data_IF_444513043104
#
_entry.id   IF_444513043104
#
_cell.length_a   1.000
_cell.length_b   1.000
_cell.length_c   1.000
_cell.angle_alpha   90.00
_cell.angle_beta   90.00
_cell.angle_gamma   90.00
#
_symmetry.space_group_name_H-M   'P 1'
#
loop_
_entity.id
_entity.type
_entity.pdbx_description
1 polymer ?
#
# COMPACT_ATOMS: atom_id res chain seq x y z
N UNK A 1 19.74 -157.60 24.06
CA UNK A 1 18.76 -156.84 24.16
C UNK A 1 18.83 -155.66 25.17
N UNK A 2 19.80 -155.36 25.55
CA UNK A 2 19.88 -153.82 26.47
C UNK A 2 20.24 -152.78 25.37
N UNK A 3 20.84 -153.07 24.41
CA UNK A 3 21.17 -151.38 23.39
C UNK A 3 20.33 -151.35 22.75
N UNK A 4 18.79 -152.15 22.83
CA UNK A 4 17.53 -151.19 21.95
C UNK A 4 16.75 -150.24 22.54
N UNK A 5 17.13 -150.56 24.22
CA UNK A 5 16.11 -149.67 25.03
C UNK A 5 17.02 -148.36 25.22
N UNK A 6 18.31 -148.15 25.18
CA UNK A 6 19.05 -147.17 25.50
C UNK A 6 19.39 -145.57 24.15
N UNK A 7 19.03 -146.75 22.51
CA UNK A 7 18.50 -145.75 21.63
C UNK A 7 17.18 -145.04 21.80
N UNK A 8 16.05 -145.96 22.06
CA UNK A 8 14.94 -144.99 21.69
C UNK A 8 15.04 -144.44 22.80
N UNK A 9 15.32 -144.20 24.68
CA UNK A 9 15.72 -143.00 25.56
C UNK A 9 16.24 -142.12 25.01
N UNK A 10 17.30 -142.11 23.95
CA UNK A 10 18.17 -141.36 23.50
C UNK A 10 17.42 -140.63 22.32
N UNK A 11 16.46 -140.86 21.45
CA UNK A 11 15.31 -140.30 20.22
C UNK A 11 14.11 -140.00 21.62
N UNK A 12 14.38 -140.27 22.39
CA UNK A 12 13.00 -139.32 23.06
C UNK A 12 13.28 -138.11 24.19
N UNK A 13 14.68 -138.45 24.17
CA UNK A 13 15.75 -137.05 25.06
C UNK A 13 16.05 -135.79 23.94
N UNK A 14 16.21 -136.24 22.49
CA UNK A 14 16.50 -135.72 21.32
C UNK A 14 15.14 -134.92 21.10
N UNK A 15 13.93 -136.01 20.94
CA UNK A 15 12.74 -135.14 20.45
C UNK A 15 12.19 -134.08 21.69
N UNK A 16 12.59 -134.65 23.30
CA UNK A 16 12.38 -133.47 23.93
C UNK A 16 13.00 -131.93 23.57
N UNK A 17 14.04 -132.17 23.75
CA UNK A 17 15.60 -131.43 23.39
C UNK A 17 15.09 -130.47 21.73
N UNK A 18 14.32 -131.06 20.95
CA UNK A 18 14.07 -130.45 19.72
C UNK A 18 13.03 -129.40 19.94
N UNK A 19 11.70 -130.21 20.95
CA UNK A 19 10.28 -129.33 20.95
C UNK A 19 10.78 -127.99 22.25
N UNK A 20 12.04 -128.38 22.62
CA UNK A 20 12.37 -127.06 23.86
C UNK A 20 13.25 -126.12 22.91
N UNK A 21 13.81 -126.39 21.78
CA UNK A 21 14.85 -125.47 21.00
C UNK A 21 13.49 -124.98 19.91
N UNK A 22 12.34 -125.93 19.21
CA UNK A 22 11.90 -124.89 18.64
C UNK A 22 10.46 -124.46 19.72
N UNK A 23 10.15 -124.41 20.83
CA UNK A 23 9.60 -123.17 21.74
C UNK A 23 10.46 -121.93 21.74
N UNK A 24 11.58 -122.32 22.43
CA UNK A 24 12.42 -121.04 21.79
C UNK A 24 13.07 -120.49 20.85
N UNK A 25 12.88 -120.98 19.29
CA UNK A 25 12.58 -120.34 18.31
C UNK A 25 11.47 -119.54 18.25
N UNK A 26 10.37 -120.25 18.44
CA UNK A 26 9.22 -119.55 18.34
C UNK A 26 8.94 -118.25 19.16
N UNK A 27 9.68 -118.50 20.32
CA UNK A 27 9.69 -117.46 21.44
C UNK A 27 10.49 -116.23 20.57
N UNK A 28 11.67 -116.75 20.15
CA UNK A 28 12.27 -115.47 19.71
C UNK A 28 12.09 -114.45 18.52
N UNK A 29 11.37 -115.83 17.36
CA UNK A 29 10.73 -115.47 16.35
C UNK A 29 9.64 -114.41 16.73
N UNK A 30 8.87 -114.51 17.77
CA UNK A 30 7.61 -113.76 17.75
C UNK A 30 7.71 -112.59 18.85
N UNK A 31 8.93 -112.63 19.79
CA UNK A 31 9.64 -111.33 20.16
C UNK A 31 10.38 -110.89 19.30
N UNK A 32 11.03 -111.14 17.90
CA UNK A 32 11.23 -110.33 16.70
C UNK A 32 10.54 -109.13 15.77
N UNK A 33 9.30 -110.58 16.09
CA UNK A 33 7.84 -110.02 15.08
C UNK A 33 7.61 -108.61 16.14
N UNK A 34 7.30 -109.03 17.54
CA UNK A 34 6.73 -107.44 17.84
C UNK A 34 7.78 -106.13 18.08
N UNK A 35 9.28 -106.82 18.24
CA UNK A 35 10.09 -106.05 17.89
C UNK A 35 10.27 -105.04 16.49
N UNK A 36 9.95 -105.78 15.45
CA UNK A 36 9.30 -105.47 14.24
C UNK A 36 8.16 -104.31 14.30
N UNK A 37 6.93 -104.49 14.68
CA UNK A 37 5.73 -104.11 14.69
C UNK A 37 5.70 -102.88 15.57
N UNK A 38 6.63 -102.85 16.46
CA UNK A 38 6.74 -101.50 17.07
C UNK A 38 7.27 -100.61 16.59
N UNK A 39 8.34 -101.39 16.09
CA UNK A 39 9.58 -100.25 14.94
C UNK A 39 8.50 -99.73 13.66
N UNK A 40 8.27 -100.67 13.22
CA UNK A 40 6.97 -100.12 11.83
C UNK A 40 5.73 -98.50 12.74
N UNK A 41 5.56 -98.89 13.72
CA UNK A 41 4.65 -97.94 14.59
C UNK A 41 5.54 -96.85 14.54
N UNK A 42 6.65 -96.92 15.13
CA UNK A 42 7.28 -95.82 15.09
C UNK A 42 7.55 -94.99 13.92
N UNK A 43 7.74 -95.61 12.81
CA UNK A 43 8.25 -95.52 11.89
C UNK A 43 6.68 -94.93 10.90
N UNK A 44 6.03 -95.04 11.11
CA UNK A 44 4.68 -94.58 10.89
C UNK A 44 4.05 -93.39 11.76
N UNK A 45 4.26 -93.45 12.63
CA UNK A 45 4.10 -92.21 13.53
C UNK A 45 5.36 -90.84 13.11
N UNK A 46 6.31 -91.69 13.35
CA UNK A 46 7.38 -90.50 12.47
C UNK A 46 7.26 -90.30 11.20
N UNK A 47 6.44 -90.82 10.49
CA UNK A 47 6.17 -90.31 8.99
C UNK A 47 5.32 -89.19 8.87
N UNK A 48 4.36 -89.16 10.25
CA UNK A 48 2.92 -88.60 9.96
C UNK A 48 2.74 -87.76 11.06
N UNK A 49 4.58 -87.04 11.91
CA UNK A 49 4.80 -86.43 12.30
C UNK A 49 5.53 -84.92 11.38
N UNK A 50 5.98 -85.86 10.77
CA UNK A 50 6.93 -85.32 9.56
C UNK A 50 6.30 -84.73 8.38
N UNK A 51 4.76 -85.15 8.46
CA UNK A 51 4.35 -84.58 7.20
C UNK A 51 3.13 -83.55 7.90
N UNK A 52 2.95 -83.68 9.26
CA UNK A 52 2.19 -82.60 10.57
C UNK A 52 3.18 -81.59 10.19
N UNK A 53 4.48 -81.14 10.78
CA UNK A 53 5.35 -80.34 10.76
C UNK A 53 5.66 -79.55 8.86
N UNK A 54 5.77 -80.47 8.42
CA UNK A 54 5.66 -80.02 6.75
C UNK A 54 4.73 -78.65 6.71
N UNK A 55 3.52 -79.38 7.00
CA UNK A 55 1.97 -78.83 6.54
C UNK A 55 1.97 -77.86 7.71
N UNK A 56 2.44 -77.69 9.14
CA UNK A 56 2.55 -76.28 9.91
C UNK A 56 3.91 -75.32 9.44
N UNK A 57 4.92 -75.56 8.98
CA UNK A 57 5.83 -75.02 8.29
C UNK A 57 5.16 -74.08 6.84
N UNK A 58 4.42 -75.08 6.17
CA UNK A 58 3.89 -74.44 5.12
C UNK A 58 2.62 -73.08 5.07
N UNK A 59 1.75 -73.66 6.38
CA UNK A 59 0.73 -72.96 6.96
C UNK A 59 1.35 -71.71 7.47
N UNK A 60 2.36 -71.61 8.70
CA UNK A 60 2.75 -70.42 8.88
C UNK A 60 3.54 -70.15 7.90
N UNK A 61 4.34 -70.52 7.05
CA UNK A 61 4.96 -69.42 5.94
C UNK A 61 3.83 -68.63 5.35
N UNK A 62 2.38 -68.69 5.15
CA UNK A 62 1.92 -68.23 4.30
C UNK A 62 1.22 -67.26 5.57
N UNK A 63 1.01 -67.38 6.96
CA UNK A 63 0.32 -66.62 7.32
C UNK A 63 1.49 -65.24 7.74
N UNK A 64 2.69 -65.59 7.94
CA UNK A 64 3.75 -64.65 7.90
C UNK A 64 3.91 -63.89 6.78
N UNK A 65 3.80 -64.51 5.56
CA UNK A 65 3.79 -63.45 4.83
C UNK A 65 2.19 -62.85 4.19
N UNK A 66 1.09 -63.28 4.58
CA UNK A 66 -0.36 -62.51 4.97
C UNK A 66 -0.16 -61.44 5.44
N UNK A 67 0.55 -61.78 6.75
CA UNK A 67 0.63 -60.42 7.75
C UNK A 67 1.89 -59.54 7.38
N UNK A 68 2.71 -59.95 6.58
CA UNK A 68 3.64 -58.90 6.17
C UNK A 68 2.98 -57.80 5.09
N UNK A 69 2.51 -58.66 4.24
CA UNK A 69 1.42 -57.86 3.40
C UNK A 69 0.59 -57.07 4.20
N UNK A 70 -0.36 -57.39 5.08
CA UNK A 70 -1.50 -56.73 5.56
C UNK A 70 -0.47 -55.27 5.78
N UNK A 71 0.74 -55.31 6.58
CA UNK A 71 1.75 -54.28 7.68
C UNK A 71 1.79 -53.28 6.25
N UNK A 72 2.39 -54.11 5.56
CA UNK A 72 2.99 -52.47 4.23
C UNK A 72 1.96 -52.42 3.80
N UNK A 73 0.65 -52.88 3.67
CA UNK A 73 -0.41 -52.23 3.01
C UNK A 73 -0.73 -50.83 4.05
N UNK A 74 -0.78 -51.22 5.52
CA UNK A 74 -1.08 -50.61 6.79
C UNK A 74 -0.34 -48.99 6.97
N UNK A 75 0.86 -49.65 6.58
CA UNK A 75 2.52 -48.71 6.54
C UNK A 75 1.81 -47.73 5.50
N UNK A 76 1.29 -47.66 4.18
CA UNK A 76 1.11 -46.97 2.90
C UNK A 76 0.27 -46.45 3.14
N UNK A 77 -1.01 -46.71 3.80
CA UNK A 77 -2.25 -46.01 3.86
C UNK A 77 -1.99 -44.99 4.86
N UNK A 78 -0.94 -45.37 5.99
CA UNK A 78 -1.29 -44.68 7.10
C UNK A 78 0.14 -43.40 6.81
N UNK A 79 1.01 -44.02 5.49
CA UNK A 79 2.29 -42.80 4.74
C UNK A 79 0.76 -41.43 4.27
N UNK A 80 -0.08 -42.14 3.61
CA UNK A 80 -1.55 -41.90 2.42
C UNK A 80 -1.87 -40.64 3.13
N UNK A 81 -2.49 -41.10 4.09
CA UNK A 81 -3.50 -39.83 4.97
C UNK A 81 -2.58 -39.22 5.71
N UNK A 82 -0.68 -39.30 6.16
CA UNK A 82 -0.30 -38.29 6.98
C UNK A 82 -0.11 -37.19 5.93
N UNK A 83 0.25 -37.26 4.60
CA UNK A 83 0.45 -36.63 3.95
C UNK A 83 -0.81 -35.74 3.88
N UNK A 84 -2.20 -36.46 2.94
CA UNK A 84 -3.23 -35.92 3.23
C UNK A 84 -3.70 -34.94 4.36
N UNK A 85 -3.67 -35.43 5.21
CA UNK A 85 -3.84 -34.63 6.46
C UNK A 85 -3.14 -33.37 6.77
N UNK A 86 -1.98 -33.94 6.20
CA UNK A 86 -0.72 -32.22 6.38
C UNK A 86 -1.30 -31.16 5.28
N UNK A 87 -1.43 -31.89 4.14
CA UNK A 87 -2.71 -30.54 3.09
C UNK A 87 -3.78 -29.94 3.72
N UNK A 88 -4.42 -30.69 4.16
CA UNK A 88 -5.99 -30.21 4.91
C UNK A 88 -5.83 -29.23 6.10
N UNK A 89 -4.61 -29.39 7.08
CA UNK A 89 -3.65 -28.62 8.11
C UNK A 89 -3.42 -27.33 7.36
N UNK A 90 -2.32 -27.21 6.26
CA UNK A 90 -1.64 -26.02 5.60
C UNK A 90 -3.13 -25.20 4.86
N UNK A 91 -3.89 -25.93 4.23
CA UNK A 91 -5.44 -24.96 3.75
C UNK A 91 -6.21 -24.39 4.90
N UNK A 92 -6.31 -25.08 6.09
CA UNK A 92 -7.36 -25.09 7.33
C UNK A 92 -6.20 -23.33 7.54
N UNK A 93 -5.28 -23.78 7.70
CA UNK A 93 -3.86 -22.72 8.28
C UNK A 93 -4.29 -21.36 7.66
N UNK A 94 -4.13 -21.55 5.99
CA UNK A 94 -4.51 -20.56 5.02
C UNK A 94 -6.07 -19.83 4.93
N UNK A 95 -6.86 -20.60 5.56
CA UNK A 95 -8.35 -20.06 5.33
C UNK A 95 -8.82 -19.47 6.71
N UNK A 96 -8.51 -19.54 7.72
CA UNK A 96 -7.80 -18.69 9.19
C UNK A 96 -7.01 -17.98 8.96
N UNK A 97 -6.00 -17.65 8.22
CA UNK A 97 -5.61 -16.21 8.54
C UNK A 97 -6.39 -15.03 7.39
N UNK A 98 -6.87 -15.65 6.17
CA UNK A 98 -7.99 -15.30 5.17
C UNK A 98 -9.04 -14.62 6.11
N UNK A 99 -9.86 -15.55 7.10
CA UNK A 99 -11.02 -15.64 7.47
C UNK A 99 -10.59 -14.14 8.81
N UNK A 100 -9.42 -14.27 9.50
CA UNK A 100 -9.23 -13.51 10.36
C UNK A 100 -8.65 -11.66 9.44
N UNK A 101 -8.17 -11.68 8.64
CA UNK A 101 -7.55 -10.84 7.93
C UNK A 101 -9.22 -9.96 7.48
N UNK A 102 -9.92 -10.93 7.17
CA UNK A 102 -11.46 -10.36 6.68
C UNK A 102 -11.90 -9.61 7.88
N UNK A 103 -12.01 -10.23 8.77
CA UNK A 103 -12.71 -9.93 9.76
C UNK A 103 -11.97 -8.84 10.55
N UNK A 104 -10.93 -8.39 10.38
CA UNK A 104 -9.87 -6.82 10.72
C UNK A 104 -10.56 -5.78 9.70
N UNK A 105 -11.15 -6.19 8.66
CA UNK A 105 -11.03 -5.21 7.38
C UNK A 105 -12.88 -4.92 7.60
N UNK A 106 -13.53 -5.94 7.88
CA UNK A 106 -14.73 -5.36 8.10
C UNK A 106 -15.34 -4.31 9.74
N UNK A 107 -14.15 -4.89 10.78
CA UNK A 107 -13.89 -4.35 11.89
C UNK A 107 -13.66 -2.33 11.49
N UNK A 108 -12.88 -2.56 10.48
CA UNK A 108 -12.45 -1.31 9.99
C UNK A 108 -13.40 -0.26 9.53
N UNK A 109 -14.53 -1.06 8.51
CA UNK A 109 -15.55 -0.73 7.63
C UNK A 109 -16.76 -0.23 8.77
N UNK A 110 -17.01 -1.27 9.75
CA UNK A 110 -18.09 -1.16 10.58
C UNK A 110 -17.93 0.10 11.02
N UNK A 111 -16.40 0.80 11.89
CA UNK A 111 -15.93 1.66 12.84
C UNK A 111 -16.15 2.92 11.79
N UNK A 112 -15.86 2.85 10.57
CA UNK A 112 -16.17 3.99 9.90
C UNK A 112 -17.45 4.22 9.29
N UNK A 113 -18.31 3.13 9.04
CA UNK A 113 -19.74 3.36 9.12
C UNK A 113 -20.37 4.10 10.33
N UNK A 114 -19.90 3.64 11.37
CA UNK A 114 -20.40 3.95 12.45
C UNK A 114 -20.19 6.02 12.83
N UNK A 115 -18.70 6.39 12.45
CA UNK A 115 -18.25 7.29 12.13
C UNK A 115 -19.09 8.37 11.25
N UNK A 116 -19.32 8.26 9.78
CA UNK A 116 -20.43 8.70 8.84
C UNK A 116 -21.26 8.69 8.94
N UNK A 117 -22.38 7.29 9.99
CA UNK A 117 -23.96 7.54 9.96
C UNK A 117 -24.24 9.00 11.12
N UNK A 118 -23.17 9.24 11.71
CA UNK A 118 -23.67 10.46 12.27
C UNK A 118 -23.56 11.67 11.61
N UNK A 119 -22.51 11.70 10.60
CA UNK A 119 -22.96 12.93 9.74
C UNK A 119 -24.03 12.11 8.27
N UNK A 120 -24.04 11.07 8.50
CA UNK A 120 -25.26 11.22 7.36
C UNK A 120 -26.60 11.35 8.31
N UNK A 121 -27.03 11.11 9.20
CA UNK A 121 -27.87 11.53 9.55
C UNK A 121 -28.28 13.33 10.32
N UNK A 122 -27.00 13.89 9.95
CA UNK A 122 -26.86 15.07 10.14
C UNK A 122 -27.61 15.86 8.96
N UNK A 123 -27.04 15.28 7.40
CA UNK A 123 -27.10 15.72 6.33
C UNK A 123 -28.64 15.22 5.99
N UNK A 124 -29.25 14.37 6.36
CA UNK A 124 -30.45 13.66 6.39
C UNK A 124 -31.78 15.16 6.99
N UNK A 125 -31.02 15.25 7.95
CA UNK A 125 -31.88 16.80 8.86
C UNK A 125 -31.63 17.92 8.37
N UNK A 126 -30.92 18.32 7.42
CA UNK A 126 -30.58 19.24 6.67
C UNK A 126 -31.29 19.35 5.45
N UNK A 127 -31.50 18.24 5.07
CA UNK A 127 -31.72 17.60 3.61
C UNK A 127 -34.02 18.18 4.30
N UNK A 128 -34.06 17.88 5.39
CA UNK A 128 -35.72 17.53 5.38
C UNK A 128 -36.26 19.00 5.95
N UNK A 129 -34.80 19.54 6.68
CA UNK A 129 -34.74 20.93 7.11
C UNK A 129 -34.84 22.15 6.17
N UNK A 130 -34.26 22.18 4.82
CA UNK A 130 -34.53 23.10 3.89
C UNK A 130 -34.70 22.62 2.08
N UNK A 131 -34.18 23.41 1.74
CA UNK A 131 -34.90 23.24 0.19
C UNK A 131 -33.91 22.42 -1.14
N UNK A 132 -32.92 21.41 -0.42
CA UNK A 132 -32.39 20.78 -1.00
C UNK A 132 -32.79 18.98 -1.05
N UNK A 133 -32.99 18.77 -2.33
CA UNK A 133 -33.49 17.38 -2.61
C UNK A 133 -32.76 16.51 -1.85
N UNK A 134 -32.20 16.42 -1.59
CA UNK A 134 -31.16 15.30 -1.48
C UNK A 134 -29.57 15.51 -1.19
N UNK A 135 -28.88 14.87 0.10
CA UNK A 135 -28.04 14.90 0.33
C UNK A 135 -26.47 15.27 -0.42
N UNK A 136 -26.50 14.60 -1.95
CA UNK A 136 -25.81 14.82 -3.35
C UNK A 136 -25.77 16.07 -3.53
N UNK A 137 -27.16 17.01 -4.00
CA UNK A 137 -27.66 18.34 -3.60
C UNK A 137 -27.09 19.47 -2.49
N UNK A 138 -27.04 19.07 -1.24
CA UNK A 138 -26.11 19.59 -0.89
C UNK A 138 -24.38 19.83 -0.92
N UNK A 139 -24.25 18.22 -1.25
CA UNK A 139 -22.87 18.72 -1.16
C UNK A 139 -22.17 19.55 -2.48
N UNK A 140 -23.10 19.37 -3.30
CA UNK A 140 -22.70 19.88 -4.90
C UNK A 140 -22.90 21.19 -4.90
N UNK A 141 -23.77 21.98 -4.26
CA UNK A 141 -23.87 23.49 -3.26
C UNK A 141 -22.96 23.63 -2.83
N UNK A 142 -22.27 23.14 -1.64
CA UNK A 142 -21.20 23.43 -0.72
C UNK A 142 -20.06 23.78 -1.68
N UNK A 143 -19.76 22.28 -2.39
CA UNK A 143 -18.61 22.57 -3.17
C UNK A 143 -18.79 24.21 -3.96
N UNK A 144 -19.84 24.13 -5.26
CA UNK A 144 -20.08 25.55 -5.64
C UNK A 144 -19.74 26.77 -4.49
N UNK A 145 -20.27 26.62 -3.41
CA UNK A 145 -19.70 28.09 -2.83
C UNK A 145 -18.66 28.02 -2.10
N UNK A 146 -17.87 26.74 -2.02
CA UNK A 146 -15.91 26.58 -1.54
C UNK A 146 -15.25 27.18 -2.72
N UNK A 147 -15.39 27.21 -3.72
CA UNK A 147 -15.27 27.30 -5.00
C UNK A 147 -15.24 29.05 -5.50
N UNK A 148 -16.50 29.56 -5.51
CA UNK A 148 -17.18 31.12 -5.53
C UNK A 148 -16.68 31.87 -4.72
N UNK A 149 -16.49 31.02 -3.15
CA UNK A 149 -16.03 32.14 -2.36
C UNK A 149 -14.28 32.14 -2.38
N UNK A 150 -13.78 31.27 -3.22
CA UNK A 150 -12.12 31.10 -3.38
C UNK A 150 -12.02 32.23 -4.61
N UNK A 151 -12.89 32.29 -5.69
CA UNK A 151 -12.81 33.02 -6.40
C UNK A 151 -12.91 34.85 -6.48
N UNK A 152 -13.88 35.08 -5.60
CA UNK A 152 -14.20 35.97 -5.20
C UNK A 152 -13.21 36.62 -4.13
N UNK A 153 -12.78 36.37 -3.40
CA UNK A 153 -11.65 36.52 -2.55
C UNK A 153 -10.01 37.05 -3.44
N UNK A 154 -9.88 35.76 -4.54
CA UNK A 154 -9.20 36.07 -5.21
C UNK A 154 -9.06 37.59 -6.09
N UNK A 155 -9.96 37.78 -6.58
CA UNK A 155 -11.00 38.95 -7.29
C UNK A 155 -10.76 40.15 -6.78
N UNK A 156 -10.91 40.01 -5.32
CA UNK A 156 -10.88 41.22 -4.17
C UNK A 156 -9.68 41.54 -4.13
N UNK A 157 -8.79 40.43 -4.06
CA UNK A 157 -6.87 40.97 -4.04
C UNK A 157 -6.76 41.57 -5.28
N UNK A 158 -7.36 41.13 -6.30
CA UNK A 158 -6.97 42.05 -7.33
C UNK A 158 -7.10 42.87 -7.67
N UNK A 159 -8.30 43.39 -7.65
CA UNK A 159 -8.93 44.93 -7.73
C UNK A 159 -8.15 45.81 -6.28
N UNK A 160 -7.66 45.36 -5.14
CA UNK A 160 -7.13 45.57 -4.32
C UNK A 160 -6.06 46.55 -5.04
N UNK A 161 -5.14 45.20 -5.13
CA UNK A 161 -3.59 45.51 -5.94
C UNK A 161 -4.03 47.05 -7.28
N UNK A 162 -5.14 46.70 -7.87
CA UNK A 162 -5.08 48.09 -8.91
C UNK A 162 -5.45 49.14 -8.66
N UNK A 163 -6.14 49.19 -7.12
CA UNK A 163 -6.80 50.55 -6.32
C UNK A 163 -5.42 51.07 -5.87
N UNK A 164 -4.87 50.27 -5.66
CA UNK A 164 -3.35 51.04 -4.76
C UNK A 164 -2.14 51.42 -6.15
N UNK A 165 -2.47 50.51 -7.41
CA UNK A 165 -1.19 51.35 -8.24
C UNK A 165 -2.09 52.35 -8.68
N UNK A 166 -3.39 52.27 -8.85
CA UNK A 166 -4.03 53.56 -9.77
C UNK A 166 -4.25 54.93 -8.74
N UNK A 167 -4.13 54.73 -7.17
CA UNK A 167 -4.28 55.84 -5.97
C UNK A 167 -1.88 56.35 -6.28
N UNK A 168 -1.22 55.55 -6.73
CA UNK A 168 0.04 55.82 -6.64
C UNK A 168 0.36 56.48 -7.95
N UNK A 169 -0.21 56.09 -9.06
CA UNK A 169 -0.53 56.59 -10.35
C UNK A 169 -0.67 58.11 -9.79
N UNK A 170 -1.91 58.50 -9.32
CA UNK A 170 -2.93 59.61 -8.90
C UNK A 170 -1.88 60.68 -8.52
N UNK A 171 -1.03 59.92 -7.37
CA UNK A 171 -0.54 61.10 -6.54
C UNK A 171 0.87 61.52 -7.41
N UNK A 172 1.04 60.33 -8.08
CA UNK A 172 2.70 61.05 -9.29
C UNK A 172 1.92 62.19 -10.28
N UNK A 173 0.90 62.01 -10.50
CA UNK A 173 0.27 63.09 -11.33
C UNK A 173 -0.26 64.41 -10.81
N UNK A 174 -0.34 64.14 -9.65
CA UNK A 174 -0.69 65.53 -8.97
C UNK A 174 0.41 66.24 -8.90
N UNK A 175 1.29 65.13 -8.24
CA UNK A 175 2.71 66.17 -7.96
C UNK A 175 3.32 66.60 -9.06
N UNK A 176 3.26 65.83 -10.16
CA UNK A 176 3.89 66.71 -11.99
C UNK A 176 2.99 67.99 -11.45
N UNK A 177 2.02 67.85 -11.47
CA UNK A 177 1.02 68.88 -11.79
C UNK A 177 1.08 70.24 -10.65
N UNK A 178 1.05 70.15 -10.07
CA UNK A 178 1.75 71.11 -8.59
C UNK A 178 3.00 71.27 -8.94
N UNK A 179 3.97 70.83 -9.33
CA UNK A 179 5.21 71.24 -9.85
C UNK A 179 5.17 72.19 -11.03
N UNK A 180 4.48 72.05 -12.35
CA UNK A 180 3.85 72.55 -13.45
C UNK A 180 3.61 73.94 -13.22
N UNK A 181 2.48 74.24 -11.83
CA UNK A 181 2.00 75.09 -11.73
C UNK A 181 3.19 76.01 -11.22
N UNK A 182 4.00 75.72 -10.30
CA UNK A 182 4.92 76.05 -9.51
C UNK A 182 5.83 76.97 -10.40
N UNK A 183 6.05 75.92 -11.33
CA UNK A 183 7.14 76.74 -12.38
C UNK A 183 6.22 77.91 -13.65
N UNK A 184 5.50 77.52 -13.56
CA UNK A 184 4.59 78.71 -14.94
C UNK A 184 4.26 80.00 -13.57
N UNK A 185 4.40 79.72 -11.92
CA UNK A 185 3.99 80.86 -11.55
C UNK A 185 5.62 81.40 -11.17
N UNK A 186 6.58 80.79 -10.95
CA UNK A 186 7.96 81.12 -11.15
C UNK A 186 8.01 82.35 -12.62
N UNK A 187 7.92 81.84 -14.24
CA UNK A 187 7.97 81.89 -14.89
C UNK A 187 7.13 83.54 -15.39
N UNK A 188 6.32 83.36 -14.59
CA UNK A 188 4.81 84.71 -15.01
C UNK A 188 5.29 85.61 -13.82
N UNK A 189 6.18 85.11 -12.30
CA UNK A 189 6.87 86.25 -11.63
C UNK A 189 8.38 87.09 -12.33
N UNK A 190 8.84 86.16 -13.09
CA UNK A 190 10.25 86.76 -14.06
C UNK A 190 9.81 87.64 -14.78
N UNK A 191 8.32 87.22 -15.52
CA UNK A 191 7.77 88.38 -16.73
C UNK A 191 7.41 89.30 -16.16
N UNK A 192 6.35 89.53 -15.00
CA UNK A 192 6.29 90.91 -14.49
C UNK A 192 7.45 91.71 -13.97
N UNK A 193 8.44 91.06 -13.51
CA UNK A 193 9.99 91.49 -13.29
C UNK A 193 10.44 92.57 -14.37
N UNK A 194 10.36 91.77 -15.35
CA UNK A 194 10.97 92.19 -16.59
C UNK A 194 9.96 93.44 -17.31
N UNK A 195 8.84 93.47 -17.16
CA UNK A 195 7.50 94.22 -17.61
C UNK A 195 7.66 95.46 -16.72
N UNK A 196 8.05 95.57 -15.44
CA UNK A 196 8.17 96.39 -14.77
C UNK A 196 9.61 97.05 -14.59
N UNK A 197 10.70 96.60 -15.17
CA UNK A 197 11.89 96.88 -15.44
C UNK A 197 11.71 97.58 -16.63
N UNK A 198 11.40 96.91 -17.60
CA UNK A 198 11.01 97.79 -19.43
C UNK A 198 10.33 99.25 -18.85
N UNK A 199 9.27 98.93 -18.13
CA UNK A 199 8.62 100.40 -17.97
C UNK A 199 9.40 101.26 -17.26
N UNK A 200 10.07 101.03 -16.05
CA UNK A 200 10.40 102.38 -15.37
C UNK A 200 11.78 102.61 -16.62
N UNK A 201 12.65 101.77 -17.21
CA UNK A 201 13.26 101.98 -18.22
C UNK A 201 12.81 103.54 -19.48
N UNK A 202 11.28 102.98 -20.09
CA UNK A 202 10.96 103.93 -20.66
C UNK A 202 10.36 104.87 -19.91
N UNK A 203 10.02 105.27 -18.52
CA UNK A 203 9.83 106.51 -17.72
C UNK A 203 10.95 107.64 -17.88
N UNK A 204 12.59 106.75 -17.42
CA UNK A 204 13.95 107.33 -17.58
C UNK A 204 14.08 107.80 -18.81
N UNK A 205 13.26 107.25 -19.60
CA UNK A 205 14.15 108.01 -21.10
C UNK A 205 13.08 109.05 -21.93
N UNK A 206 11.91 108.83 -21.38
CA UNK A 206 10.78 109.71 -21.59
C UNK A 206 11.04 111.52 -20.83
N UNK A 207 12.00 110.68 -19.39
CA UNK A 207 12.14 112.05 -18.51
C UNK A 207 13.36 112.79 -19.29
N UNK A 208 14.45 111.58 -20.01
CA UNK A 208 15.74 112.64 -20.68
C UNK A 208 15.39 113.23 -22.03
N UNK A 209 14.47 112.31 -22.18
CA UNK A 209 13.83 113.06 -23.70
C UNK A 209 13.10 114.37 -23.71
N UNK A 210 11.92 114.77 -22.27
CA UNK A 210 11.68 115.38 -21.95
C UNK A 210 12.38 116.75 -21.32
N UNK A 211 13.57 116.33 -21.17
CA UNK A 211 15.00 117.39 -20.24
C UNK A 211 15.76 117.68 -21.85
N UNK A 212 15.77 116.84 -22.64
CA UNK A 212 16.57 117.23 -23.98
C UNK A 212 15.81 118.01 -24.68
N UNK A 213 14.35 118.01 -24.86
CA UNK A 213 13.50 118.72 -25.84
C UNK A 213 13.45 120.41 -25.05
N UNK A 214 13.52 120.14 -24.00
CA UNK A 214 13.19 121.59 -22.82
C UNK A 214 14.59 122.62 -22.62
N UNK A 215 15.87 121.75 -23.08
CA UNK A 215 17.19 121.87 -23.41
C UNK A 215 17.25 123.26 -25.11
N UNK A 216 16.61 121.73 -25.95
CA UNK A 216 16.41 122.73 -27.30
C UNK A 216 15.33 123.59 -27.67
N UNK A 217 14.32 123.84 -26.77
CA UNK A 217 13.31 124.59 -26.34
C UNK A 217 13.97 126.32 -26.55
N UNK A 218 14.84 126.04 -25.26
CA UNK A 218 15.56 127.21 -24.86
C UNK A 218 16.25 127.72 -25.62
N UNK A 219 17.45 127.21 -26.15
CA UNK A 219 18.29 127.00 -27.43
C UNK A 219 17.64 128.12 -28.53
N UNK A 220 16.30 127.68 -28.62
CA UNK A 220 15.50 127.93 -29.90
C UNK A 220 15.07 129.45 -29.36
N UNK A 221 14.48 129.59 -28.17
CA UNK A 221 14.08 130.60 -27.74
C UNK A 221 15.39 132.04 -27.51
N UNK A 222 16.43 131.78 -26.90
CA UNK A 222 17.73 132.27 -27.71
C UNK A 222 17.76 132.55 -28.88
N UNK A 223 18.17 131.73 -29.82
CA UNK A 223 18.37 132.13 -31.04
C UNK A 223 17.21 132.94 -31.48
N UNK A 224 15.91 132.91 -31.12
CA UNK A 224 15.12 133.76 -31.73
C UNK A 224 14.94 135.04 -30.94
N UNK A 225 15.13 135.39 -29.81
CA UNK A 225 15.76 136.60 -28.93
C UNK A 225 16.64 137.38 -29.82
N UNK A 226 17.90 136.40 -29.98
CA UNK A 226 19.68 137.06 -30.65
C UNK A 226 18.81 137.82 -32.53
N UNK A 227 17.91 137.16 -32.54
CA UNK A 227 17.50 137.24 -34.41
C UNK A 227 16.79 138.60 -33.92
N UNK A 228 15.59 138.58 -32.68
CA UNK A 228 15.14 139.69 -32.75
C UNK A 228 15.86 140.74 -32.37
N UNK A 229 16.87 141.09 -31.87
CA UNK A 229 17.67 141.84 -31.02
C UNK A 229 18.66 142.31 -32.22
N UNK A 230 19.01 141.13 -33.33
CA UNK A 230 20.00 141.32 -34.63
C UNK A 230 18.82 142.60 -35.13
N UNK A 231 17.66 142.02 -35.44
CA UNK A 231 16.72 142.66 -36.13
C UNK A 231 16.26 144.03 -35.57
N UNK A 232 16.37 144.61 -34.02
CA UNK A 232 16.44 145.93 -33.75
C UNK A 232 17.60 146.56 -33.49
N UNK A 233 18.71 145.81 -34.33
CA UNK A 233 20.00 147.36 -34.19
C UNK A 233 20.12 146.99 -35.73
N UNK A 234 19.41 146.62 -36.73
CA UNK A 234 19.53 147.18 -38.22
C UNK A 234 18.03 147.92 -38.47
N UNK A 235 17.12 148.28 -37.85
CA UNK A 235 15.76 148.87 -37.94
C UNK A 235 15.80 149.67 -37.03
#
# INVERSE_FOLDING_TARGET
EEDSINSFICLLKKMQEMRLIDKVVEETEEAFTGRMETLAEHWRDLHVRRAQLKAHVVTSGTTVKENERLRTQALKKAKEEKVENSKKESELLRARRELESLRKHHQKLSKKLLKYSLFKRYLEDVVENSQFRDIDDVITYYKALVRTRKDLLQSQWWHRQLLEQSKVLQQQIRAEKEAEILRCKDELVQLQESLEQAQRDICQWEDRWAEAQGRAARKAMELKSLHMAIHSLFH
#
